data_IF_805612164219
#
_entry.id   IF_805612164219
#
_cell.length_a   1.000
_cell.length_b   1.000
_cell.length_c   1.000
_cell.angle_alpha   90.00
_cell.angle_beta   90.00
_cell.angle_gamma   90.00
#
_symmetry.space_group_name_H-M   'P 1'
#
loop_
_entity.id
_entity.type
_entity.pdbx_description
1 polymer ?
#
# COMPACT_ATOMS: atom_id res chain seq x y z
N UNK A 1 15.18 5.21 -5.28
CA UNK A 1 13.42 6.33 -6.09
C UNK A 1 12.99 5.42 -6.45
N UNK A 2 11.33 5.33 -6.18
CA UNK A 2 10.35 5.09 -7.05
C UNK A 2 9.33 6.08 -7.29
N UNK A 3 9.39 6.13 -8.69
CA UNK A 3 8.70 7.02 -9.88
C UNK A 3 7.59 6.47 -10.89
N UNK A 4 6.30 7.00 -11.05
CA UNK A 4 5.46 7.04 -11.97
C UNK A 4 4.93 8.36 -12.38
N UNK A 5 5.46 8.21 -14.11
CA UNK A 5 5.21 9.40 -14.52
C UNK A 5 4.04 9.28 -15.70
N UNK A 6 3.13 10.10 -15.57
CA UNK A 6 2.06 10.22 -16.31
C UNK A 6 0.89 8.90 -16.38
N UNK A 7 1.32 8.38 -15.51
CA UNK A 7 0.42 6.83 -15.47
C UNK A 7 -1.19 7.40 -15.92
N UNK A 8 -1.67 6.48 -16.60
CA UNK A 8 -2.86 6.37 -17.07
C UNK A 8 -3.35 4.48 -17.30
N UNK A 9 -4.60 4.29 -16.50
CA UNK A 9 -4.94 2.95 -16.75
C UNK A 9 -6.43 2.79 -17.13
N UNK A 10 -6.86 1.97 -18.25
CA UNK A 10 -8.50 1.33 -19.03
C UNK A 10 -8.86 0.02 -17.88
N UNK A 11 -9.86 -0.17 -17.47
CA UNK A 11 -10.38 -1.01 -17.52
C UNK A 11 -12.05 -1.05 -18.24
N UNK A 12 -12.50 -2.75 -18.81
CA UNK A 12 -13.40 -2.29 -19.63
C UNK A 12 -13.66 -1.08 -20.07
N UNK A 13 -13.07 -0.63 -20.95
CA UNK A 13 -13.05 0.80 -21.78
C UNK A 13 -13.55 2.09 -20.40
N UNK A 14 -13.44 1.78 -19.44
CA UNK A 14 -13.59 3.16 -18.61
C UNK A 14 -12.24 3.57 -17.99
N UNK A 15 -11.24 4.76 -18.00
CA UNK A 15 -10.65 5.52 -17.47
C UNK A 15 -10.39 5.72 -16.33
N UNK A 16 -9.97 4.68 -15.29
CA UNK A 16 -9.43 4.38 -13.94
C UNK A 16 -8.40 5.38 -13.64
N UNK A 17 -7.71 5.28 -13.93
CA UNK A 17 -6.37 6.16 -13.81
C UNK A 17 -5.91 7.19 -14.86
N UNK A 18 -5.69 8.61 -14.29
CA UNK A 18 -5.55 9.46 -15.49
C UNK A 18 -4.40 10.30 -15.60
N UNK A 19 -3.36 10.21 -16.05
CA UNK A 19 -2.17 10.82 -15.69
C UNK A 19 -1.54 11.19 -14.84
N UNK A 20 -1.53 10.33 -13.44
CA UNK A 20 -0.98 9.58 -12.64
C UNK A 20 0.40 9.88 -12.33
N UNK A 21 1.00 11.07 -11.87
CA UNK A 21 2.59 11.15 -11.25
C UNK A 21 2.42 11.32 -9.85
N UNK A 22 3.61 10.36 -9.17
CA UNK A 22 3.86 10.10 -7.92
C UNK A 22 5.42 9.90 -7.81
N UNK A 23 6.32 10.34 -7.11
CA UNK A 23 7.14 9.84 -6.04
C UNK A 23 7.68 9.61 -4.89
N UNK A 24 8.26 8.35 -4.69
CA UNK A 24 8.35 7.68 -3.96
C UNK A 24 10.16 7.51 -3.11
N UNK A 25 10.37 8.34 -2.01
CA UNK A 25 11.71 8.27 -1.90
C UNK A 25 12.39 7.08 -1.05
N UNK A 26 12.89 6.68 -0.73
CA UNK A 26 13.60 5.54 0.31
C UNK A 26 13.56 6.46 1.73
N UNK A 27 13.17 5.06 2.57
CA UNK A 27 13.44 5.76 4.47
C UNK A 27 12.06 6.59 4.03
N UNK A 28 11.19 7.08 3.60
CA UNK A 28 9.88 7.50 4.01
C UNK A 28 8.85 7.11 3.89
N UNK A 29 7.74 7.38 4.83
CA UNK A 29 6.31 6.94 4.77
C UNK A 29 5.26 7.63 3.68
N UNK A 30 5.06 6.96 3.52
CA UNK A 30 3.77 7.59 2.69
C UNK A 30 2.28 6.91 2.45
N UNK A 31 1.32 7.98 2.63
CA UNK A 31 -0.17 7.54 2.50
C UNK A 31 -0.38 7.77 1.26
N UNK A 32 -1.69 6.79 0.18
CA UNK A 32 -2.36 7.50 -0.65
C UNK A 32 -3.69 7.38 -0.46
N UNK A 33 -4.33 8.68 -0.02
CA UNK A 33 -5.41 8.84 0.45
C UNK A 33 -6.85 8.93 -0.59
N UNK A 34 -7.68 8.74 -0.72
CA UNK A 34 -8.82 8.75 -0.99
C UNK A 34 -10.37 7.86 -0.97
N UNK A 35 -11.43 8.24 -1.68
CA UNK A 35 -12.63 7.00 -1.36
C UNK A 35 -12.65 6.08 -1.50
N UNK A 36 -13.67 5.22 -1.32
CA UNK A 36 -13.69 3.71 -2.52
C UNK A 36 -13.80 4.05 -3.76
N UNK A 37 -13.47 3.07 -4.91
CA UNK A 37 -13.61 3.25 -5.95
C UNK A 37 -12.76 4.48 -6.57
N UNK A 38 -11.67 4.55 -6.21
CA UNK A 38 -10.91 6.59 -6.49
C UNK A 38 -9.62 5.99 -7.38
N UNK A 39 -9.60 4.36 -7.61
CA UNK A 39 -8.27 3.98 -8.05
C UNK A 39 -6.75 3.63 -7.56
N UNK A 40 -7.20 3.78 -6.41
CA UNK A 40 -5.86 3.41 -4.71
C UNK A 40 -5.03 2.22 -5.01
N UNK A 41 -6.30 0.91 -4.91
CA UNK A 41 -5.68 -0.71 -5.19
C UNK A 41 -5.07 -0.85 -6.61
N UNK A 42 -6.15 -0.13 -7.70
CA UNK A 42 -5.24 -0.29 -9.10
C UNK A 42 -4.00 0.28 -9.29
N UNK A 43 -3.75 1.50 -8.54
CA UNK A 43 -2.41 1.57 -8.69
C UNK A 43 -1.04 0.68 -7.49
N UNK A 44 -2.09 0.02 -6.52
CA UNK A 44 -0.96 -0.48 -6.01
C UNK A 44 -0.41 -1.99 -6.86
N UNK A 45 -1.49 -2.49 -7.40
CA UNK A 45 -1.08 -3.43 -8.58
C UNK A 45 -0.41 -2.70 -9.68
N UNK A 46 -0.70 -1.95 -10.35
CA UNK A 46 0.22 -1.71 -11.82
C UNK A 46 1.62 -0.93 -10.72
N UNK A 47 1.99 -0.92 -9.61
CA UNK A 47 3.20 -0.39 -9.00
C UNK A 47 4.16 -1.85 -8.78
N UNK A 48 3.29 -3.24 -8.19
CA UNK A 48 3.49 -4.43 -8.36
C UNK A 48 3.80 -4.97 -9.65
N UNK A 49 2.90 -4.73 -10.74
CA UNK A 49 3.13 -5.08 -11.59
C UNK A 49 2.34 -6.56 -12.03
N UNK A 50 1.15 -6.32 -11.48
CA UNK A 50 -0.09 -7.54 -11.70
C UNK A 50 -0.15 -7.23 -13.17
N UNK A 51 -0.62 -8.45 -13.64
CA UNK A 51 -0.66 -8.81 -15.67
C UNK A 51 -1.70 -8.09 -16.33
N UNK A 52 -2.80 -7.87 -15.29
CA UNK A 52 -4.01 -7.69 -15.88
C UNK A 52 -3.99 -6.01 -15.26
N UNK A 53 -2.98 -5.34 -14.89
CA UNK A 53 -2.77 -4.30 -14.34
C UNK A 53 -1.86 -3.25 -15.04
N UNK A 54 -1.15 -3.50 -16.62
CA UNK A 54 -0.72 -2.61 -17.24
C UNK A 54 -0.95 -1.43 -17.67
N UNK A 55 -0.25 -0.13 -17.67
CA UNK A 55 -0.94 0.96 -17.56
C UNK A 55 -0.67 1.17 -19.19
N UNK A 56 -2.25 1.84 -19.96
CA UNK A 56 -2.37 2.18 -20.89
C UNK A 56 -1.06 3.32 -21.55
N UNK A 57 -0.95 4.26 -20.60
CA UNK A 57 0.31 5.22 -20.81
C UNK A 57 0.91 5.43 -19.42
N UNK A 58 2.39 5.93 -19.97
CA UNK A 58 3.24 6.56 -18.82
C UNK A 58 4.19 5.40 -18.14
N UNK A 59 4.96 5.93 -17.41
CA UNK A 59 6.07 4.36 -17.51
C UNK A 59 6.59 4.68 -15.54
N UNK A 60 7.33 3.46 -15.30
CA UNK A 60 7.24 3.41 -13.62
C UNK A 60 8.94 3.64 -13.61
N UNK A 61 9.67 4.22 -13.00
CA UNK A 61 10.86 4.33 -12.88
C UNK A 61 11.46 3.86 -11.43
N UNK A 62 11.89 2.61 -11.22
CA UNK A 62 12.69 2.47 -10.17
C UNK A 62 14.40 3.06 -10.11
N UNK A 63 14.88 3.77 -9.55
CA UNK A 63 16.29 4.30 -9.65
C UNK A 63 16.72 5.09 -11.10
N UNK A 64 15.53 5.56 -12.31
CA UNK A 64 15.65 5.69 -13.35
C UNK A 64 15.80 4.42 -13.85
N UNK A 65 15.69 3.50 -13.88
CA UNK A 65 15.81 2.40 -14.56
C UNK A 65 13.63 2.03 -14.94
N UNK A 66 13.51 1.78 -15.85
CA UNK A 66 12.22 1.69 -16.54
C UNK A 66 11.66 0.50 -16.24
N UNK A 67 11.01 0.49 -15.01
CA UNK A 67 10.42 -1.01 -14.75
C UNK A 67 8.82 -1.46 -15.28
N UNK A 68 8.35 -0.61 -16.02
CA UNK A 68 6.75 -0.91 -16.21
C UNK A 68 6.36 -1.52 -17.07
N UNK A 69 7.53 -2.77 -17.83
CA UNK A 69 7.25 -4.14 -18.46
C UNK A 69 7.36 -4.78 -17.79
N UNK A 70 8.57 -5.01 -16.47
CA UNK A 70 8.63 -5.93 -15.95
C UNK A 70 7.70 -6.65 -14.88
N UNK A 71 7.88 -8.27 -15.08
CA UNK A 71 6.99 -8.71 -13.95
C UNK A 71 6.85 -8.61 -12.58
N UNK A 72 5.80 -8.99 -11.87
CA UNK A 72 5.77 -8.97 -10.62
C UNK A 72 6.83 -9.67 -10.06
N UNK A 73 7.44 -10.85 -10.38
CA UNK A 73 8.86 -11.46 -9.98
C UNK A 73 10.19 -10.51 -9.90
N UNK A 74 10.38 -9.89 -11.02
CA UNK A 74 11.18 -8.88 -11.46
C UNK A 74 11.49 -7.64 -10.53
N UNK A 75 9.87 -7.37 -10.32
CA UNK A 75 9.88 -6.29 -9.12
C UNK A 75 9.66 -6.84 -7.94
N UNK A 76 9.39 -8.00 -7.59
CA UNK A 76 9.71 -8.49 -6.29
C UNK A 76 11.29 -8.55 -5.88
N UNK A 77 11.59 -9.09 -6.47
CA UNK A 77 13.62 -9.39 -6.38
C UNK A 77 14.14 -7.69 -6.59
N UNK A 78 13.88 -6.83 -6.89
CA UNK A 78 14.02 -5.42 -7.06
C UNK A 78 13.55 -4.53 -5.32
N UNK A 79 12.73 -5.24 -4.74
CA UNK A 79 12.52 -5.06 -3.33
C UNK A 79 10.93 -4.45 -2.99
N UNK A 80 10.21 -4.40 -4.54
CA UNK A 80 8.89 -4.05 -4.51
C UNK A 80 8.07 -5.19 -4.18
N UNK A 81 6.87 -4.81 -3.14
CA UNK A 81 5.94 -5.87 -2.13
C UNK A 81 4.69 -5.22 -2.13
N UNK A 82 3.47 -5.95 -2.05
CA UNK A 82 2.35 -5.65 -1.90
C UNK A 82 1.46 -6.68 -0.47
N UNK A 83 1.20 -5.95 -0.30
CA UNK A 83 0.02 -6.43 1.26
C UNK A 83 -1.78 -6.60 0.24
N UNK A 84 -2.06 -7.64 -0.01
CA UNK A 84 -3.84 -6.92 -0.74
C UNK A 84 -4.38 -6.91 0.00
N UNK A 85 -5.63 -6.38 -0.32
CA UNK A 85 -6.63 -6.03 0.94
C UNK A 85 -7.59 -7.46 1.36
N UNK A 86 -7.68 -8.54 0.71
CA UNK A 86 -7.85 -9.70 0.75
C UNK A 86 -6.37 -10.60 0.87
N UNK A 87 -6.28 -11.21 2.19
CA UNK A 87 -4.88 -12.04 2.55
C UNK A 87 -5.66 -13.12 1.81
N UNK A 88 -4.48 -13.48 1.07
CA UNK A 88 -4.40 -14.86 0.25
C UNK A 88 -4.49 -16.19 1.19
N UNK A 89 -5.29 -17.41 1.22
CA UNK A 89 -5.46 -18.49 1.81
C UNK A 89 -4.75 -19.71 1.17
N UNK A 90 -4.03 -19.91 2.18
CA UNK A 90 -2.68 -21.23 2.24
C UNK A 90 -3.55 -22.32 2.99
N UNK A 91 -3.25 -23.30 2.44
CA UNK A 91 -3.69 -24.64 3.45
C UNK A 91 -2.35 -25.62 3.83
N UNK A 92 -2.17 -26.29 4.84
CA UNK A 92 -1.40 -27.39 5.12
C UNK A 92 0.20 -26.66 5.89
N UNK A 93 0.53 -25.48 5.57
CA UNK A 93 1.73 -24.84 6.30
C UNK A 93 1.83 -24.32 7.65
N UNK A 94 2.43 -24.15 8.68
CA UNK A 94 2.52 -23.40 9.91
C UNK A 94 2.95 -21.93 9.26
N UNK A 95 2.15 -21.26 10.18
CA UNK A 95 2.86 -19.47 10.35
C UNK A 95 4.20 -19.29 10.05
N UNK A 96 4.58 -19.80 10.77
CA UNK A 96 6.35 -20.03 11.08
C UNK A 96 7.12 -20.47 9.66
N UNK A 97 6.19 -21.71 9.01
CA UNK A 97 6.86 -22.01 7.61
C UNK A 97 6.29 -20.93 6.53
N UNK A 98 5.40 -20.43 6.70
CA UNK A 98 4.92 -19.36 5.51
C UNK A 98 5.78 -18.24 5.51
N UNK A 99 6.23 -17.59 7.03
CA UNK A 99 6.99 -16.09 7.02
C UNK A 99 8.10 -16.93 6.36
N UNK A 100 8.82 -18.04 6.45
CA UNK A 100 10.33 -18.39 6.48
C UNK A 100 10.39 -19.18 4.58
N UNK A 101 9.15 -19.08 4.22
CA UNK A 101 8.76 -19.83 2.89
C UNK A 101 9.44 -21.10 2.93
N UNK A 102 8.88 -21.85 4.13
CA UNK A 102 9.40 -22.93 4.17
C UNK A 102 10.89 -23.26 4.48
N UNK A 103 11.61 -22.40 5.07
CA UNK A 103 12.83 -22.04 5.63
C UNK A 103 14.06 -21.63 4.41
N UNK A 104 13.21 -21.18 3.34
CA UNK A 104 14.04 -20.46 2.22
C UNK A 104 14.81 -18.94 3.02
N UNK A 105 13.92 -18.03 3.43
CA UNK A 105 14.76 -17.01 4.62
C UNK A 105 15.19 -17.49 5.80
N UNK A 106 16.45 -17.32 5.98
CA UNK A 106 16.79 -17.49 7.23
C UNK A 106 16.46 -15.97 8.07
N UNK A 107 15.75 -16.42 9.09
CA UNK A 107 15.51 -15.47 10.23
C UNK A 107 15.98 -16.15 11.16
N UNK A 108 16.73 -15.04 12.66
CA UNK A 108 16.55 -15.88 13.76
C UNK A 108 15.55 -16.02 14.57
N UNK A 109 15.38 -16.62 15.65
CA UNK A 109 14.08 -17.11 16.50
C UNK A 109 13.87 -15.48 17.01
N UNK A 110 14.35 -15.23 17.65
CA UNK A 110 14.22 -13.54 18.09
C UNK A 110 13.44 -12.67 17.30
N UNK A 111 14.09 -12.41 16.28
CA UNK A 111 13.46 -11.46 15.10
C UNK A 111 12.13 -12.36 14.33
N UNK A 112 12.16 -13.43 14.39
CA UNK A 112 10.72 -13.61 14.08
C UNK A 112 9.66 -13.75 15.05
N UNK A 113 9.81 -13.96 16.28
CA UNK A 113 8.95 -13.59 17.72
C UNK A 113 8.59 -12.12 17.44
N UNK A 114 10.03 -11.12 17.41
CA UNK A 114 9.82 -9.54 17.48
C UNK A 114 8.74 -9.39 16.18
N UNK A 115 9.01 -9.43 14.97
CA UNK A 115 7.89 -9.41 13.70
C UNK A 115 6.49 -9.72 14.21
N UNK A 116 6.43 -11.29 14.73
CA UNK A 116 4.67 -11.46 15.02
C UNK A 116 4.39 -10.43 16.14
N UNK A 117 5.05 -10.26 17.32
CA UNK A 117 4.36 -9.11 18.53
C UNK A 117 4.21 -7.82 17.49
N UNK A 118 4.89 -7.16 16.57
CA UNK A 118 4.51 -6.14 15.90
C UNK A 118 3.83 -6.26 15.22
N UNK A 119 2.55 -7.08 15.21
CA UNK A 119 1.51 -7.48 14.29
C UNK A 119 0.50 -7.69 15.37
N UNK A 120 1.00 -7.73 16.48
CA UNK A 120 -0.26 -8.47 17.66
C UNK A 120 -0.70 -9.62 17.70
N UNK A 121 0.34 -10.55 17.32
CA UNK A 121 0.43 -12.20 17.08
C UNK A 121 1.58 -12.58 18.26
N UNK A 122 0.83 -13.36 19.21
CA UNK A 122 1.73 -14.29 20.44
C UNK A 122 2.52 -15.25 19.76
N UNK A 123 3.74 -15.42 19.95
CA UNK A 123 4.76 -16.42 18.99
C UNK A 123 4.44 -17.23 19.37
N UNK A 124 4.58 -17.89 20.56
CA UNK A 124 3.95 -19.21 21.31
C UNK A 124 2.97 -19.91 20.91
N UNK A 125 1.51 -18.62 20.47
CA UNK A 125 0.38 -19.72 20.04
C UNK A 125 0.53 -19.80 18.20
N UNK A 126 1.30 -18.85 17.79
CA UNK A 126 1.36 -18.57 16.23
C UNK A 126 2.10 -19.36 15.27
N UNK A 127 3.52 -19.40 16.10
CA UNK A 127 4.72 -19.89 15.25
C UNK A 127 4.32 -21.24 14.55
N UNK A 128 3.68 -22.40 15.55
CA UNK A 128 3.35 -23.51 15.04
C UNK A 128 2.12 -23.83 14.44
N UNK A 129 0.87 -22.87 14.84
CA UNK A 129 0.02 -22.77 14.17
C UNK A 129 -0.11 -23.18 12.69
N UNK A 130 -1.07 -23.90 11.89
CA UNK A 130 -1.89 -23.84 11.01
C UNK A 130 -2.02 -22.40 9.99
N UNK A 131 -1.75 -22.46 9.21
CA UNK A 131 -2.44 -21.35 8.08
C UNK A 131 -3.50 -21.93 7.45
N UNK A 132 -4.93 -21.96 8.02
CA UNK A 132 -5.86 -22.62 7.47
C UNK A 132 -7.36 -21.65 7.83
N UNK A 133 -8.45 -22.27 7.05
CA UNK A 133 -9.87 -21.68 7.78
C UNK A 133 -9.86 -21.49 9.09
N UNK A 134 -9.29 -22.34 10.18
CA UNK A 134 -8.82 -21.89 11.75
C UNK A 134 -8.95 -20.30 12.27
N UNK A 135 -7.97 -19.58 11.18
CA UNK A 135 -7.24 -18.17 11.16
C UNK A 135 -8.68 -17.20 10.93
N UNK A 136 -9.03 -16.18 12.40
CA UNK A 136 -10.02 -15.39 11.74
C UNK A 136 -9.59 -14.41 10.14
N UNK A 137 -10.20 -13.98 9.61
CA UNK A 137 -9.72 -12.56 9.30
C UNK A 137 -8.96 -11.76 9.34
N UNK A 138 -9.09 -11.17 10.53
CA UNK A 138 -7.90 -10.43 10.99
C UNK A 138 -6.26 -11.00 11.23
N UNK A 139 -6.36 -12.31 11.60
CA UNK A 139 -5.48 -13.04 12.05
C UNK A 139 -4.55 -13.33 11.12
N UNK A 140 -4.85 -13.76 9.65
CA UNK A 140 -4.43 -14.06 8.62
C UNK A 140 -3.81 -12.59 7.80
N UNK A 141 -4.67 -11.48 7.96
CA UNK A 141 -3.89 -10.05 7.78
C UNK A 141 -2.84 -10.09 8.16
N UNK A 142 -2.85 -10.16 10.04
CA UNK A 142 -1.55 -9.98 10.94
C UNK A 142 -0.22 -11.18 10.38
N UNK A 143 -0.50 -12.14 9.83
CA UNK A 143 0.25 -13.18 9.15
C UNK A 143 0.82 -12.53 7.76
N UNK A 144 -0.11 -12.42 6.95
CA UNK A 144 0.28 -11.29 6.19
C UNK A 144 1.29 -10.23 6.11
N UNK A 145 0.92 -9.38 6.99
CA UNK A 145 1.81 -8.40 7.23
C UNK A 145 2.72 -8.54 7.93
N UNK A 146 2.98 -9.32 8.96
CA UNK A 146 3.99 -10.35 9.57
C UNK A 146 5.53 -10.80 7.98
N UNK A 147 5.00 -11.50 6.69
CA UNK A 147 5.30 -11.69 6.21
C UNK A 147 5.96 -10.75 5.32
N UNK A 148 5.31 -9.49 5.76
CA UNK A 148 6.33 -8.54 4.62
C UNK A 148 7.40 -8.10 5.44
N UNK A 149 7.05 -8.12 7.03
CA UNK A 149 8.33 -8.11 7.76
C UNK A 149 9.74 -8.56 7.84
N UNK A 150 9.13 -10.10 7.27
CA UNK A 150 10.62 -10.65 7.27
C UNK A 150 10.66 -10.54 5.94
N UNK A 151 10.23 -10.56 4.95
CA UNK A 151 11.27 -10.12 3.64
C UNK A 151 12.11 -8.93 3.41
N UNK A 152 11.95 -7.55 4.08
CA UNK A 152 12.32 -6.17 4.69
C UNK A 152 12.32 -6.05 3.24
N UNK A 153 11.23 -5.65 2.56
CA UNK A 153 11.11 -5.02 0.95
C UNK A 153 11.30 -3.58 1.11
N UNK A 154 12.37 -3.21 -0.23
CA UNK A 154 13.04 -1.41 -0.27
C UNK A 154 11.24 -0.40 -0.20
N UNK A 155 10.46 -1.21 -1.02
CA UNK A 155 8.85 -0.54 -0.88
C UNK A 155 7.72 -0.80 -0.61
N UNK A 156 7.17 -1.00 0.46
CA UNK A 156 6.36 -2.38 0.95
C UNK A 156 4.70 -1.26 0.19
N UNK A 157 3.89 -1.59 -0.35
CA UNK A 157 2.47 -1.19 -0.70
C UNK A 157 1.49 -2.57 0.19
N UNK A 158 1.31 -1.38 1.02
CA UNK A 158 -0.11 -1.96 2.13
C UNK A 158 -1.17 -1.26 1.50
N UNK A 159 -2.29 -2.11 0.97
CA UNK A 159 -3.64 -1.69 0.61
C UNK A 159 -4.46 -1.94 1.73
N UNK A 160 -5.22 -1.17 2.36
CA UNK A 160 -6.06 -1.01 3.11
C UNK A 160 -5.89 -2.18 4.88
N UNK A 161 -4.63 -2.08 4.94
CA UNK A 161 -3.80 -2.90 6.01
C UNK A 161 -5.46 -3.30 7.88
N UNK A 162 -5.61 -2.20 7.29
CA UNK A 162 -6.76 -2.68 8.17
C UNK A 162 -7.85 -2.99 8.37
N UNK A 163 -8.29 -3.09 6.75
CA UNK A 163 -9.13 -4.76 6.40
C UNK A 163 -9.64 -5.37 7.38
N UNK A 164 -11.40 -5.54 7.70
CA UNK A 164 -11.47 -6.78 8.54
C UNK A 164 -10.52 -6.82 10.24
N UNK A 165 -10.06 -5.96 10.14
CA UNK A 165 -9.16 -6.35 11.86
C UNK A 165 -9.99 -5.36 12.78
N UNK A 166 -10.32 -5.04 14.01
CA UNK A 166 -10.86 -4.64 14.93
C UNK A 166 -10.13 -3.00 15.73
N UNK A 167 -10.76 -2.19 16.38
CA UNK A 167 -10.34 -0.81 16.58
C UNK A 167 -8.62 -0.99 17.17
N UNK A 168 -8.48 -1.99 17.49
CA UNK A 168 -6.55 -2.11 17.86
C UNK A 168 -5.99 -1.89 16.63
N UNK A 169 -6.16 -1.94 15.30
CA UNK A 169 -5.46 -1.95 14.14
C UNK A 169 -5.11 -1.02 13.55
N UNK A 170 -5.72 0.30 14.21
CA UNK A 170 -4.66 2.01 13.67
C UNK A 170 -3.36 1.67 14.85
N UNK A 171 -3.01 1.45 15.78
CA UNK A 171 -1.46 0.97 16.55
C UNK A 171 -0.32 0.16 16.05
N UNK A 172 -1.37 -1.35 15.36
CA UNK A 172 -0.59 -2.17 15.02
C UNK A 172 0.03 -1.41 13.28
N UNK A 173 -0.90 -1.26 12.98
CA UNK A 173 -0.41 -0.92 11.25
C UNK A 173 0.74 0.55 11.28
N UNK A 174 0.46 1.32 12.72
CA UNK A 174 1.78 2.39 13.23
C UNK A 174 2.85 1.69 13.38
N UNK A 175 3.01 0.50 13.96
CA UNK A 175 4.37 -0.39 14.43
C UNK A 175 4.52 -1.28 13.38
N UNK A 176 3.85 -1.61 12.28
CA UNK A 176 4.22 -1.93 10.83
C UNK A 176 4.92 -1.15 10.07
N UNK A 177 4.86 0.32 10.09
CA UNK A 177 5.28 0.95 9.93
C UNK A 177 6.18 2.01 9.75
N UNK A 178 6.76 1.83 11.07
CA UNK A 178 7.64 2.50 11.90
C UNK A 178 8.94 0.98 11.76
N UNK A 179 8.44 -0.09 11.74
CA UNK A 179 9.15 -1.11 11.77
C UNK A 179 9.77 -1.27 10.12
N UNK A 180 9.37 -1.43 8.58
CA UNK A 180 9.37 -1.03 7.38
C UNK A 180 10.45 -0.03 7.73
N UNK A 181 9.86 1.46 8.17
CA UNK A 181 10.99 2.40 8.05
C UNK A 181 12.73 2.14 8.97
N UNK A 182 12.11 1.80 10.14
CA UNK A 182 13.51 1.06 10.96
C UNK A 182 14.87 0.72 10.25
N UNK A 183 14.56 -0.32 9.05
CA UNK A 183 15.63 -0.68 8.37
C UNK A 183 15.59 -0.13 6.85
N UNK A 184 15.13 1.22 6.62
CA UNK A 184 15.52 2.09 5.37
C UNK A 184 14.13 1.81 4.77
N UNK A 185 13.83 0.57 4.59
CA UNK A 185 12.64 0.51 3.86
C UNK A 185 11.07 1.52 3.55
N UNK A 186 10.59 1.71 2.37
CA UNK A 186 9.57 2.83 2.04
C UNK A 186 8.03 2.32 2.73
N UNK A 187 7.47 2.30 3.40
CA UNK A 187 6.05 1.75 3.35
C UNK A 187 5.06 2.89 2.52
N UNK A 188 4.27 2.61 1.80
CA UNK A 188 3.28 3.43 1.25
C UNK A 188 1.56 2.15 1.18
N UNK A 189 1.40 3.46 2.10
CA UNK A 189 -0.05 2.73 2.73
C UNK A 189 -0.98 3.50 2.06
N UNK A 190 -2.00 2.39 1.74
CA UNK A 190 -3.14 3.19 0.81
C UNK A 190 -4.55 2.93 1.31
N UNK A 191 -5.08 3.71 2.08
CA UNK A 191 -6.45 3.70 3.01
C UNK A 191 -7.16 5.04 2.43
N UNK A 192 -8.58 4.82 3.05
CA UNK A 192 -9.28 5.60 3.16
C UNK A 192 -9.85 6.57 4.43
N UNK A 193 -9.37 6.14 5.08
CA UNK A 193 -9.08 6.54 6.37
C UNK A 193 -8.22 7.46 6.72
N UNK A 194 -8.27 8.28 7.49
CA UNK A 194 -7.48 10.15 7.54
C UNK A 194 -6.40 9.02 8.91
N UNK A 195 -7.09 8.45 9.70
CA UNK A 195 -6.29 8.26 10.95
C UNK A 195 -5.61 7.32 10.51
N UNK A 196 -5.18 6.05 9.57
CA UNK A 196 -4.26 5.43 9.31
C UNK A 196 -2.89 6.18 8.40
N UNK A 197 -3.34 7.53 8.51
CA UNK A 197 -2.42 8.10 7.78
C UNK A 197 -1.89 9.66 8.70
N UNK A 198 -1.77 9.70 9.81
CA UNK A 198 -1.20 10.66 10.58
C UNK A 198 0.20 10.93 10.86
N UNK A 199 0.71 9.04 10.65
CA UNK A 199 1.94 9.09 11.47
C UNK A 199 2.66 8.70 9.71
N UNK A 200 2.67 9.08 8.53
CA UNK A 200 3.50 9.07 7.82
C UNK A 200 4.01 10.60 7.53
N UNK A 201 4.86 10.67 6.48
CA UNK A 201 5.98 11.88 6.39
C UNK A 201 4.82 12.67 5.27
N UNK A 202 4.31 11.82 4.57
CA UNK A 202 4.38 12.99 2.70
C UNK A 202 2.58 11.77 2.60
N UNK A 203 1.62 12.69 1.73
CA UNK A 203 0.66 12.05 1.43
C UNK A 203 -0.01 12.50 -0.06
N UNK A 204 -0.81 11.88 -0.68
CA UNK A 204 -1.43 11.71 -2.22
C UNK A 204 -2.20 11.51 -1.82
N UNK A 205 -3.71 12.41 -2.10
CA UNK A 205 -4.95 12.24 -2.30
C UNK A 205 -5.28 12.32 -3.34
N UNK A 206 -5.91 10.82 -4.30
CA UNK A 206 -6.44 10.42 -5.27
C UNK A 206 -7.82 10.36 -5.14
N UNK A 207 -8.36 11.63 -6.47
CA UNK A 207 -10.04 11.30 -6.43
C UNK A 207 -10.38 11.37 -8.07
N UNK A 208 -11.32 9.87 -7.90
CA UNK A 208 -11.68 9.89 -9.54
C UNK A 208 -10.32 9.46 -11.09
N UNK A 209 -9.18 8.78 -9.90
CA UNK A 209 -8.08 9.06 -11.08
C UNK A 209 -7.56 9.51 -11.10
N UNK A 210 -7.51 11.03 -10.83
CA UNK A 210 -6.45 11.94 -10.59
C UNK A 210 -5.71 12.12 -9.42
N UNK A 211 -4.83 12.23 -9.58
CA UNK A 211 -4.19 13.50 -8.15
C UNK A 211 -4.92 14.99 -7.66
N UNK A 212 -5.80 15.08 -6.76
CA UNK A 212 -5.99 16.19 -6.48
C UNK A 212 -4.62 17.64 -5.86
N UNK A 213 -4.05 16.23 -4.73
CA UNK A 213 -3.89 17.55 -3.74
C UNK A 213 -2.26 16.21 -3.35
N UNK A 214 -0.61 16.35 -2.96
CA UNK A 214 0.37 16.49 -2.47
C UNK A 214 0.82 16.87 -1.96
N UNK A 215 1.89 16.28 -0.41
CA UNK A 215 2.28 17.03 -0.03
C UNK A 215 2.42 16.70 1.56
N UNK A 216 2.70 17.09 2.37
CA UNK A 216 3.10 16.64 3.93
C UNK A 216 1.65 16.28 4.03
N UNK A 217 1.32 15.17 5.13
CA UNK A 217 0.59 14.43 5.24
C UNK A 217 -0.67 15.27 6.06
N UNK A 218 -0.22 15.83 7.00
CA UNK A 218 -1.10 16.53 7.99
C UNK A 218 -1.76 17.70 7.02
N UNK A 219 -1.52 18.66 6.16
CA UNK A 219 -2.39 19.19 4.94
C UNK A 219 -2.88 18.24 4.14
N UNK A 220 -2.38 17.58 3.66
CA UNK A 220 -3.27 16.62 2.93
C UNK A 220 -4.67 16.12 3.20
N UNK A 221 -4.33 15.98 4.55
CA UNK A 221 -5.24 14.87 5.38
C UNK A 221 -6.69 15.76 5.81
N UNK A 222 -6.07 17.23 5.79
CA UNK A 222 -7.29 18.52 6.24
C UNK A 222 -7.66 18.56 4.85
N UNK A 223 -6.90 19.20 3.86
CA UNK A 223 -8.08 18.85 2.89
C UNK A 223 -8.82 17.99 2.40
N UNK A 224 -8.33 16.59 2.81
CA UNK A 224 -9.60 15.43 2.25
C UNK A 224 -10.38 15.57 2.76
N UNK A 225 -10.21 15.88 4.12
CA UNK A 225 -11.43 16.19 5.25
C UNK A 225 -12.28 16.97 4.35
N UNK A 226 -11.80 18.14 4.14
CA UNK A 226 -12.52 19.58 3.65
C UNK A 226 -13.49 18.97 2.48
N UNK A 227 -12.38 18.25 1.51
CA UNK A 227 -13.28 17.82 0.23
C UNK A 227 -14.32 16.69 0.27
N UNK A 228 -13.87 15.64 0.77
CA UNK A 228 -14.70 14.24 0.73
C UNK A 228 -15.76 14.32 1.71
N UNK A 229 -15.68 15.29 2.67
CA UNK A 229 -17.06 15.75 3.42
C UNK A 229 -18.48 16.53 3.14
N UNK A 230 -18.16 17.27 1.48
CA UNK A 230 -18.83 17.68 0.66
C UNK A 230 -18.87 17.18 -0.38
N UNK A 231 -18.15 16.16 -0.75
CA UNK A 231 -18.80 15.37 -2.06
C UNK A 231 -19.98 14.21 -1.85
N UNK A 232 -20.77 14.94 -2.57
CA UNK A 232 -22.17 13.98 -2.38
C UNK A 232 -21.91 12.17 -3.59
N UNK A 233 -20.86 12.67 -4.26
CA UNK A 233 -20.58 11.24 -5.18
C UNK A 233 -19.10 10.97 -4.97
N UNK A 234 -19.06 9.66 -4.38
CA UNK A 234 -17.74 8.98 -4.00
C UNK A 234 -16.89 8.64 -5.30
N UNK A 235 -17.75 8.88 -6.80
CA UNK A 235 -16.59 8.61 -8.16
C UNK A 235 -16.98 9.76 -8.83
N UNK A 236 -17.69 10.66 -8.70
CA UNK A 236 -18.09 12.28 -9.16
C UNK A 236 -17.86 13.49 -8.54
N UNK A 237 -16.49 13.82 -8.11
CA UNK A 237 -16.37 15.17 -7.14
C UNK A 237 -16.98 16.39 -8.28
N UNK A 238 -17.65 17.25 -7.90
CA UNK A 238 -18.26 18.19 -8.64
C UNK A 238 -17.14 19.23 -8.94
N UNK A 239 -16.50 19.24 -9.91
CA UNK A 239 -16.07 20.04 -10.66
C UNK A 239 -15.84 21.45 -10.37
N UNK A 240 -15.15 21.87 -9.13
CA UNK A 240 -15.12 23.10 -8.81
C UNK A 240 -14.52 23.71 -10.20
N UNK A 241 -15.21 24.60 -10.52
CA UNK A 241 -14.11 25.74 -11.84
C UNK A 241 -13.01 26.69 -11.49
N UNK A 242 -12.91 26.89 -10.17
CA UNK A 242 -11.78 27.15 -9.61
C UNK A 242 -10.34 26.28 -9.92
N UNK A 243 -10.71 24.65 -10.16
CA UNK A 243 -9.57 23.42 -10.06
C UNK A 243 -8.70 23.52 -11.52
N UNK A 244 -9.67 24.61 -12.32
CA UNK A 244 -9.30 24.24 -14.02
C UNK A 244 -8.21 25.37 -14.47
N UNK A 245 -8.26 26.74 -12.94
CA UNK A 245 -7.42 27.90 -13.53
C UNK A 245 -6.21 27.46 -12.68
N UNK A 246 -5.82 26.87 -11.61
CA UNK A 246 -5.36 26.69 -10.96
C UNK A 246 -3.81 25.32 -11.49
N UNK A 247 -5.08 24.64 -12.36
CA UNK A 247 -3.82 23.16 -12.65
C UNK A 247 -3.10 24.13 -13.87
N UNK A 248 -3.44 24.87 -14.82
CA UNK A 248 -3.16 25.79 -16.26
C UNK A 248 -1.68 26.34 -15.46
N UNK A 249 -1.88 26.97 -14.12
CA UNK A 249 -0.16 27.70 -14.33
C UNK A 249 0.56 26.94 -13.74
N UNK A 250 0.57 25.56 -13.82
CA UNK A 250 1.35 24.57 -13.95
C UNK A 250 2.32 23.81 -15.10
N UNK A 251 1.55 23.95 -15.96
CA UNK A 251 2.09 23.32 -17.29
C UNK A 251 2.78 24.29 -17.93
#
# INVERSE_FOLDING_TARGET
MLKLENISFKADNKLILKEVSMEFEEGKKYAILGVNGAGKSTLGYIIMGLEDYKPTTGRILLDNEDITNLSIYERAKRGITLVFQEPPRFEGISVGAYLTLGGKIKIDRNELEQVLETVGLNPKLYIARKVNGSLSGGERKRVELASILVLKPRYAILDEPDSGIDIMSLEMVNNVLNYIASYGGTPIIITHREEMATNVDFAYHICNGIVLNKGDAISVIEEYKKECGICNHPNAPKQNEKSKEEVRKWV
#
